data_IF_929493117280
#
_entry.id   IF_929493117280
#
_cell.length_a   1.000
_cell.length_b   1.000
_cell.length_c   1.000
_cell.angle_alpha   90.00
_cell.angle_beta   90.00
_cell.angle_gamma   90.00
#
_symmetry.space_group_name_H-M   'P 1'
#
loop_
_entity.id
_entity.type
_entity.pdbx_description
1 polymer ?
#
# COMPACT_ATOMS: atom_id res chain seq x y z
N UNK A 1 22.64 -0.80 -33.92
CA UNK A 1 21.05 -0.19 -33.05
C UNK A 1 21.53 -0.78 -31.29
N UNK A 2 21.86 0.34 -31.43
CA UNK A 2 22.56 0.69 -29.60
C UNK A 2 21.13 1.06 -29.26
N UNK A 3 20.59 -0.04 -28.49
CA UNK A 3 19.20 0.39 -27.27
C UNK A 3 19.86 1.50 -26.34
N UNK A 4 19.35 2.45 -26.61
CA UNK A 4 19.32 3.67 -25.27
C UNK A 4 18.22 3.05 -24.55
N UNK A 5 18.62 1.94 -23.60
CA UNK A 5 17.83 2.23 -22.04
C UNK A 5 18.39 2.84 -21.46
N UNK A 6 17.75 3.59 -21.56
CA UNK A 6 18.03 4.92 -20.73
C UNK A 6 18.16 4.68 -19.41
N UNK A 7 19.56 3.88 -18.65
CA UNK A 7 19.05 3.64 -17.41
C UNK A 7 18.43 4.97 -16.21
N UNK A 8 17.72 4.49 -16.14
CA UNK A 8 17.16 5.98 -15.34
C UNK A 8 17.52 5.63 -14.00
N UNK A 9 19.01 6.46 -13.92
CA UNK A 9 19.36 6.57 -12.52
C UNK A 9 18.84 5.93 -11.39
N UNK A 10 18.87 4.96 -11.00
CA UNK A 10 18.20 4.60 -10.03
C UNK A 10 18.34 5.58 -8.87
N UNK A 11 16.89 5.87 -8.31
CA UNK A 11 16.84 7.17 -7.33
C UNK A 11 17.49 6.79 -6.22
N UNK A 12 17.36 7.82 -5.55
CA UNK A 12 18.17 7.50 -3.77
C UNK A 12 17.72 6.55 -3.09
N UNK A 13 18.77 5.53 -2.85
CA UNK A 13 17.94 4.05 -2.49
C UNK A 13 17.42 4.61 -0.61
N UNK A 14 16.78 3.65 -0.80
CA UNK A 14 15.82 3.71 0.82
C UNK A 14 16.38 3.08 2.18
N UNK A 15 16.95 3.69 2.77
CA UNK A 15 17.96 3.32 4.23
C UNK A 15 16.03 2.03 4.55
N UNK A 16 17.10 0.82 4.84
CA UNK A 16 16.05 0.00 5.01
C UNK A 16 15.45 -0.40 6.55
N UNK A 17 16.49 0.41 7.73
CA UNK A 17 15.71 0.97 9.01
C UNK A 17 14.57 1.61 8.80
N UNK A 18 14.86 2.79 7.98
CA UNK A 18 13.24 3.71 7.62
C UNK A 18 12.21 2.99 7.10
N UNK A 19 12.67 2.02 6.15
CA UNK A 19 11.47 0.83 5.46
C UNK A 19 10.62 0.22 6.78
N UNK A 20 11.57 -0.32 6.81
CA UNK A 20 11.23 -1.37 8.15
C UNK A 20 10.56 -0.42 9.46
N UNK A 21 10.77 0.99 10.10
CA UNK A 21 9.99 1.44 10.83
C UNK A 21 8.94 1.91 10.43
N UNK A 22 8.64 2.24 8.88
CA UNK A 22 8.02 2.85 8.66
C UNK A 22 6.48 1.64 8.36
N UNK A 23 7.36 0.37 7.98
CA UNK A 23 6.04 -0.69 7.74
C UNK A 23 5.39 -0.80 9.28
N UNK A 24 6.29 -0.85 10.32
CA UNK A 24 5.65 -1.16 11.65
C UNK A 24 4.91 -0.49 12.34
N UNK A 25 5.19 1.06 11.69
CA UNK A 25 4.17 2.00 12.42
C UNK A 25 2.95 1.94 11.82
N UNK A 26 2.72 1.72 10.40
CA UNK A 26 1.66 1.86 9.86
C UNK A 26 0.91 0.47 10.39
N UNK A 27 1.46 -0.59 10.40
CA UNK A 27 0.81 -2.06 11.09
C UNK A 27 0.59 -1.53 12.34
N UNK A 28 0.94 -0.95 13.66
CA UNK A 28 0.76 -0.51 14.60
C UNK A 28 -0.28 -0.16 14.81
N UNK A 29 -0.59 0.87 13.46
CA UNK A 29 -1.92 2.04 13.63
C UNK A 29 -3.14 1.53 12.94
N UNK A 30 -2.72 0.41 12.11
CA UNK A 30 -3.54 -0.60 11.62
C UNK A 30 -4.82 -1.16 12.44
N UNK A 31 -3.43 -2.12 13.05
CA UNK A 31 -4.07 -3.16 14.69
C UNK A 31 -5.15 -2.13 15.89
N UNK A 32 -4.56 -1.15 15.72
CA UNK A 32 -5.25 0.15 16.37
C UNK A 32 -6.37 0.16 16.14
N UNK A 33 -6.56 0.84 14.42
CA UNK A 33 -8.45 0.55 13.97
C UNK A 33 -8.73 -0.37 13.99
N UNK A 34 -8.35 -1.91 13.62
CA UNK A 34 -9.36 -3.04 13.77
C UNK A 34 -9.83 -3.30 15.32
N UNK A 35 -8.41 -2.77 16.50
CA UNK A 35 -9.22 -2.93 17.63
C UNK A 35 -10.57 -1.83 18.11
N UNK A 36 -10.60 -0.72 17.85
CA UNK A 36 -11.29 0.04 18.36
C UNK A 36 -12.82 0.10 17.06
N UNK A 37 -12.31 -0.60 15.97
CA UNK A 37 -13.88 -0.81 15.30
C UNK A 37 -15.15 -1.19 15.89
N UNK A 38 -14.99 -2.15 16.56
CA UNK A 38 -15.95 -2.65 17.01
C UNK A 38 -16.98 -1.68 18.42
N UNK A 39 -16.14 -0.79 18.73
CA UNK A 39 -16.31 0.55 19.22
C UNK A 39 -17.44 1.70 18.61
N UNK A 40 -17.13 1.87 17.04
CA UNK A 40 -17.68 2.45 16.61
C UNK A 40 -19.00 2.26 16.22
N UNK A 41 -20.22 3.35 16.72
CA UNK A 41 -21.67 2.86 16.66
C UNK A 41 -22.20 3.02 14.72
N UNK A 42 -21.36 4.29 14.26
CA UNK A 42 -22.12 4.27 12.98
C UNK A 42 -21.52 3.41 11.91
N UNK A 43 -22.29 2.63 11.15
CA UNK A 43 -21.92 1.58 10.06
C UNK A 43 -20.88 1.93 9.19
N UNK A 44 -21.38 3.47 8.31
CA UNK A 44 -20.23 3.66 7.27
C UNK A 44 -19.27 4.45 8.16
N UNK A 45 -19.14 4.78 9.00
CA UNK A 45 -18.03 5.03 9.60
C UNK A 45 -16.91 3.87 10.58
N UNK A 46 -17.22 2.80 10.49
CA UNK A 46 -16.92 1.56 11.16
C UNK A 46 -16.32 0.93 9.98
N UNK A 47 -16.91 0.79 8.75
CA UNK A 47 -16.25 0.50 7.54
C UNK A 47 -15.22 1.09 7.47
N UNK A 48 -15.39 2.20 6.90
CA UNK A 48 -14.06 3.12 6.63
C UNK A 48 -13.00 2.96 7.46
N UNK A 49 -13.02 2.69 8.95
CA UNK A 49 -11.88 2.57 10.10
C UNK A 49 -11.30 1.15 9.41
N UNK A 50 -12.38 0.25 9.58
CA UNK A 50 -11.70 -0.95 9.16
C UNK A 50 -11.26 -1.36 7.65
N UNK A 51 -11.57 -0.33 6.57
CA UNK A 51 -10.60 -0.12 5.18
C UNK A 51 -9.60 0.67 5.42
N UNK A 52 -9.16 1.76 6.45
CA UNK A 52 -8.44 2.63 6.50
C UNK A 52 -7.27 1.61 7.10
N UNK A 53 -7.24 1.08 7.90
CA UNK A 53 -7.09 0.02 8.84
C UNK A 53 -6.05 -1.42 7.35
N UNK A 54 -6.56 -1.41 6.66
CA UNK A 54 -6.52 -2.44 5.32
C UNK A 54 -5.24 -1.75 4.77
N UNK A 55 -6.05 -0.46 4.24
CA UNK A 55 -4.82 0.11 3.17
C UNK A 55 -3.12 0.43 4.07
N UNK A 56 -3.64 0.60 5.20
CA UNK A 56 -2.21 0.97 5.94
C UNK A 56 -1.28 0.12 6.11
N UNK A 57 -1.78 -1.75 6.42
CA UNK A 57 -1.68 -2.51 6.96
C UNK A 57 -0.84 -3.30 5.31
N UNK A 58 -1.48 -2.77 4.36
CA UNK A 58 -1.02 -3.55 2.73
C UNK A 58 0.15 -1.98 2.07
N UNK A 59 0.16 -0.74 2.59
CA UNK A 59 1.20 0.08 1.93
C UNK A 59 2.06 -0.39 3.59
N UNK A 60 2.69 -0.49 4.34
CA UNK A 60 3.17 -1.05 5.17
C UNK A 60 4.06 -2.33 5.03
N UNK A 61 3.22 -3.05 4.51
CA UNK A 61 3.85 -4.49 4.19
C UNK A 61 4.57 -4.33 2.64
N UNK A 62 3.85 -3.84 2.06
CA UNK A 62 4.50 -3.29 0.64
C UNK A 62 6.19 -2.00 0.98
N UNK A 63 6.38 -2.02 1.79
CA UNK A 63 7.73 -0.79 2.21
C UNK A 63 8.56 -1.70 2.77
N UNK A 64 8.24 -3.03 2.93
CA UNK A 64 9.47 -4.29 3.26
C UNK A 64 10.20 -4.32 2.01
N UNK A 65 9.54 -4.23 1.10
CA UNK A 65 9.90 -4.77 -0.65
C UNK A 65 10.22 -3.37 -1.09
N UNK A 66 10.45 -2.23 -0.60
CA UNK A 66 10.64 -1.39 -1.97
C UNK A 66 11.95 -0.85 -1.52
N UNK A 67 13.11 -0.73 -2.48
CA UNK A 67 14.08 -0.55 -2.42
C UNK A 67 15.18 0.79 -2.63
N UNK A 68 13.62 1.64 -3.11
CA UNK A 68 13.75 3.19 -4.00
C UNK A 68 13.15 4.19 -3.49
N UNK A 69 13.31 5.35 -2.49
CA UNK A 69 12.73 6.39 -2.46
C UNK A 69 11.52 6.68 -3.10
N UNK A 70 11.68 6.69 -4.69
CA UNK A 70 10.72 7.11 -5.32
C UNK A 70 9.45 6.74 -5.29
N UNK A 71 9.97 5.23 -5.23
CA UNK A 71 9.14 3.72 -5.22
C UNK A 71 8.25 3.77 -3.84
N UNK A 72 9.04 4.51 -2.76
CA UNK A 72 8.38 4.23 -1.36
C UNK A 72 6.98 5.79 -1.34
N UNK A 73 7.71 6.76 -1.70
CA UNK A 73 6.72 7.49 -1.71
C UNK A 73 5.36 7.76 -2.47
N UNK A 74 5.70 6.80 -4.26
CA UNK A 74 4.77 6.20 -4.79
C UNK A 74 3.74 5.73 -3.79
N UNK A 75 4.33 4.55 -3.26
CA UNK A 75 3.39 3.77 -2.37
C UNK A 75 2.55 4.19 -1.50
N UNK A 76 3.17 5.50 -0.85
CA UNK A 76 2.38 6.34 0.46
C UNK A 76 1.61 7.06 -0.30
N UNK A 77 1.18 8.05 -1.30
CA UNK A 77 0.60 8.33 -1.74
C UNK A 77 -0.15 7.86 -2.51
N UNK A 78 -0.21 6.52 -3.11
CA UNK A 78 -0.86 5.47 -3.61
C UNK A 78 -2.28 5.03 -2.27
N UNK A 79 -1.59 5.01 -1.19
CA UNK A 79 -2.45 4.64 0.31
C UNK A 79 -3.02 5.62 0.69
N UNK A 80 -2.61 7.26 0.91
CA UNK A 80 -3.53 8.09 0.84
C UNK A 80 -4.46 8.32 -0.03
N UNK A 81 -4.71 8.27 -1.73
CA UNK A 81 -5.64 8.15 -2.79
C UNK A 81 -6.51 6.79 -2.40
N UNK A 82 -6.06 5.64 -1.26
CA UNK A 82 -7.01 4.96 -1.59
C UNK A 82 -7.62 4.88 -0.14
N UNK A 83 -7.18 5.50 0.75
CA UNK A 83 -7.66 6.32 1.90
C UNK A 83 -8.71 7.24 1.23
N UNK A 84 -9.04 8.08 0.62
CA UNK A 84 -9.81 8.68 -0.16
C UNK A 84 -10.64 8.33 -0.95
N UNK A 85 -10.39 7.08 -1.52
CA UNK A 85 -11.63 6.06 -2.17
C UNK A 85 -12.02 5.77 -1.31
N UNK A 86 -11.45 5.13 -0.35
CA UNK A 86 -12.61 4.26 0.42
C UNK A 86 -13.89 4.98 1.26
N UNK A 87 -12.91 6.45 1.67
CA UNK A 87 -14.12 7.65 2.32
C UNK A 87 -15.07 7.81 1.39
N UNK A 88 -15.30 7.84 0.20
CA UNK A 88 -15.97 8.06 -0.66
C UNK A 88 -16.90 7.58 -0.96
N UNK A 89 -16.47 5.97 -1.19
CA UNK A 89 -17.16 5.07 -1.61
C UNK A 89 -17.96 4.40 0.05
N UNK A 90 -17.59 4.36 1.27
CA UNK A 90 -17.57 3.82 2.76
C UNK A 90 -19.41 4.79 2.78
N UNK A 91 -18.80 6.01 2.96
CA UNK A 91 -19.94 7.29 3.30
C UNK A 91 -21.21 7.03 2.31
N UNK A 92 -20.86 6.22 1.00
CA UNK A 92 -21.78 6.51 0.04
C UNK A 92 -22.83 5.07 0.04
N UNK A 93 -22.23 4.15 1.02
CA UNK A 93 -22.87 2.88 0.63
C UNK A 93 -22.33 2.01 -0.44
N UNK A 94 -21.30 2.08 -1.45
CA UNK A 94 -21.55 1.70 -2.60
C UNK A 94 -21.11 0.19 -2.70
N UNK A 95 -21.43 -0.45 -1.94
CA UNK A 95 -20.67 -1.53 -2.32
C UNK A 95 -19.76 -2.40 -2.65
N UNK A 96 -20.45 -2.58 -3.66
CA UNK A 96 -19.64 -2.93 -5.34
C UNK A 96 -17.97 -2.52 -5.34
N UNK A 97 -17.89 -0.84 -5.20
CA UNK A 97 -16.37 -0.38 -5.21
C UNK A 97 -16.16 -0.29 -3.83
N UNK A 98 -17.13 -0.58 -3.22
CA UNK A 98 -15.70 -0.86 -1.61
C UNK A 98 -15.16 -2.34 -1.36
N UNK A 99 -16.23 -3.25 -1.66
CA UNK A 99 -15.61 -4.81 -2.14
C UNK A 99 -14.74 -4.98 -3.23
N UNK A 100 -14.56 -4.31 -4.36
CA UNK A 100 -13.55 -3.95 -5.81
C UNK A 100 -12.56 -3.26 -4.97
N UNK A 101 -12.08 -2.82 -4.16
CA UNK A 101 -11.24 -1.81 -3.27
C UNK A 101 -10.74 -2.68 -2.40
N UNK A 102 -11.81 -3.49 -1.94
CA UNK A 102 -10.34 -4.17 -1.05
C UNK A 102 -9.98 -5.37 -1.37
N UNK A 103 -10.36 -5.80 -2.10
CA UNK A 103 -9.31 -6.93 -2.78
C UNK A 103 -8.52 -6.37 -3.88
N UNK A 104 -8.70 -5.40 -4.42
CA UNK A 104 -7.11 -4.95 -5.46
C UNK A 104 -6.33 -3.63 -4.02
N UNK A 105 -6.67 -3.28 -3.25
CA UNK A 105 -5.72 -2.56 -2.48
C UNK A 105 -4.39 -3.99 -1.92
N UNK A 106 -4.74 -5.12 -1.22
CA UNK A 106 -3.70 -5.90 -1.05
C UNK A 106 -3.02 -6.90 -2.20
N UNK A 107 -3.92 -6.87 -3.15
CA UNK A 107 -3.10 -7.17 -4.43
C UNK A 107 -2.01 -6.34 -4.64
N UNK A 108 -2.19 -5.06 -4.73
CA UNK A 108 -1.30 -3.94 -5.15
C UNK A 108 0.03 -3.78 -4.43
N UNK A 109 -0.50 -4.41 -2.94
CA UNK A 109 0.69 -4.64 -2.04
C UNK A 109 1.61 -6.23 -2.22
N UNK A 110 1.01 -7.05 -2.43
CA UNK A 110 0.99 -8.14 -2.73
C UNK A 110 2.08 -8.20 -4.41
N UNK A 111 1.70 -7.21 -5.47
CA UNK A 111 2.78 -7.39 -6.43
C UNK A 111 4.13 -6.27 -6.31
N UNK A 112 4.31 -6.02 -5.29
CA UNK A 112 5.54 -5.27 -4.75
C UNK A 112 6.31 -6.40 -4.64
N UNK A 113 6.31 -7.58 -3.74
CA UNK A 113 7.37 -8.31 -3.42
C UNK A 113 7.42 -9.42 -5.26
N UNK A 114 6.45 -9.74 -5.37
CA UNK A 114 6.52 -9.83 -7.21
C UNK A 114 7.54 -9.21 -8.38
N UNK A 115 7.76 -7.79 -7.79
CA UNK A 115 8.48 -7.04 -9.00
C UNK A 115 9.02 -7.09 -8.51
N UNK A 116 9.99 -6.95 -7.20
CA UNK A 116 11.29 -7.10 -6.96
C UNK A 116 11.79 -8.08 -7.04
N UNK A 117 11.23 -9.63 -7.54
CA UNK A 117 11.73 -10.65 -7.64
C UNK A 117 11.71 -10.94 -9.38
N UNK A 118 10.94 -10.76 -9.96
CA UNK A 118 10.83 -10.46 -11.55
C UNK A 118 11.90 -9.42 -11.98
N UNK A 119 12.71 -8.12 -11.47
CA UNK A 119 13.19 -7.35 -11.35
C UNK A 119 14.82 -8.02 -10.84
N UNK A 120 14.99 -8.66 -10.41
CA UNK A 120 16.18 -9.65 -10.35
C UNK A 120 16.27 -11.07 -10.92
N UNK A 121 15.57 -11.49 -11.08
CA UNK A 121 15.24 -12.88 -12.54
C UNK A 121 15.39 -11.79 -14.13
N UNK A 122 16.18 -11.22 -13.93
CA UNK A 122 17.31 -11.98 -15.50
C UNK A 122 16.88 -13.00 -16.25
N UNK A 123 15.46 -13.46 -16.39
CA UNK A 123 15.40 -14.91 -17.12
C UNK A 123 16.06 -15.04 -18.72
N UNK A 124 15.63 -13.82 -19.31
CA UNK A 124 16.17 -14.14 -20.77
C UNK A 124 17.63 -12.99 -20.89
N UNK A 125 19.01 -13.74 -20.26
CA UNK A 125 20.00 -13.40 -20.55
C UNK A 125 20.48 -14.97 -21.55
#
# INVERSE_FOLDING_TARGET
>A
MSDNIIDRSPGKALPRPIAVFTAFLMWAVAIVLWSISPLVTDSAANNFVIDTALVLASVGFSMLFIDWVRTAVRALVFGVIAIALFAIVDLNGILVFTYTLRMIVPLFALYTPVNRISSNFRIFA
#
